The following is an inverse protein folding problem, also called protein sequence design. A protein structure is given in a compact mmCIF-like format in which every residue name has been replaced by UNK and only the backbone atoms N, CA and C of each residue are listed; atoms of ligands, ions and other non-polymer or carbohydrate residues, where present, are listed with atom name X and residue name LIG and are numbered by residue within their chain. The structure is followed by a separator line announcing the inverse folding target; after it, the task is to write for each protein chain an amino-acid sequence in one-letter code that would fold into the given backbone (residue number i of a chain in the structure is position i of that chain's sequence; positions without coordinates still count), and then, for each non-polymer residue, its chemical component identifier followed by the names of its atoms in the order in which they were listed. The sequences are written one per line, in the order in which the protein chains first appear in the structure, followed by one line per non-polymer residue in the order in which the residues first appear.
data_IF_901120808867
#
_entry.id   IF_901120808867
#
_cell.length_a   1.000
_cell.length_b   1.000
_cell.length_c   1.000
_cell.angle_alpha   90.00
_cell.angle_beta   90.00
_cell.angle_gamma   90.00
#
_symmetry.space_group_name_H-M   'P 1'
#
loop_
_entity.id
_entity.type
_entity.pdbx_description
1 polymer ?
#
# COMPACT_ATOMS: atom_id res chain seq x y z
N UNK A 1 -0.27 12.22 12.20
CA UNK A 1 -0.77 12.87 12.13
C UNK A 1 -1.45 13.85 10.78
N UNK A 2 -0.09 14.37 10.60
CA UNK A 2 0.58 15.10 9.74
C UNK A 2 1.74 14.64 9.08
N UNK A 3 1.59 13.43 8.74
CA UNK A 3 2.57 12.80 7.96
C UNK A 3 2.97 13.27 6.30
N UNK A 4 4.00 13.33 6.26
CA UNK A 4 4.47 14.29 5.18
C UNK A 4 4.02 13.22 4.06
N UNK A 5 3.21 13.96 3.05
CA UNK A 5 2.98 13.67 1.55
C UNK A 5 3.95 12.66 0.66
N UNK A 6 3.73 11.88 -0.13
CA UNK A 6 4.67 11.03 -0.82
C UNK A 6 5.44 11.82 -1.39
N UNK A 7 6.96 11.31 -0.95
CA UNK A 7 8.37 12.03 -1.74
C UNK A 7 8.55 11.53 -3.12
N UNK A 8 8.33 10.62 -3.30
CA UNK A 8 8.79 9.60 -4.16
C UNK A 8 9.37 8.31 -4.24
N UNK A 9 9.65 7.25 -5.11
CA UNK A 9 10.01 6.03 -4.68
C UNK A 9 11.57 6.20 -3.86
N UNK A 10 12.10 6.64 -4.30
CA UNK A 10 13.85 7.28 -4.07
C UNK A 10 13.67 7.75 -2.31
N UNK A 11 12.69 8.53 -1.96
CA UNK A 11 12.64 8.92 -0.51
C UNK A 11 11.76 8.43 0.01
N UNK A 12 10.77 7.32 0.01
CA UNK A 12 9.85 6.23 0.38
C UNK A 12 10.74 5.16 1.12
N UNK A 13 10.47 5.54 2.36
CA UNK A 13 11.85 4.45 3.67
C UNK A 13 11.22 2.99 3.24
N UNK A 14 9.56 2.55 3.12
CA UNK A 14 9.21 1.33 2.83
C UNK A 14 8.96 0.85 1.54
N UNK A 15 9.06 2.09 0.46
CA UNK A 15 9.05 1.25 -0.72
C UNK A 15 11.06 1.12 -0.62
N UNK A 16 11.88 2.44 -0.27
CA UNK A 16 13.29 1.20 -0.21
C UNK A 16 13.38 0.16 -0.20
N UNK A 17 13.29 -0.10 1.24
CA UNK A 17 12.82 -0.87 2.26
C UNK A 17 12.82 -2.37 1.47
N UNK A 18 11.32 -2.48 0.77
CA UNK A 18 10.65 -3.48 -0.26
C UNK A 18 11.32 -4.13 -1.05
N UNK A 19 11.72 -2.53 -1.81
CA UNK A 19 13.23 -2.79 -3.22
C UNK A 19 14.22 -3.96 -2.41
N UNK A 20 14.59 -3.69 -1.74
CA UNK A 20 15.77 -4.29 -0.78
C UNK A 20 15.39 -5.72 -0.34
N UNK A 21 14.21 -5.88 0.19
CA UNK A 21 13.92 -6.91 0.44
C UNK A 21 13.60 -8.21 -0.56
N UNK A 22 13.50 -7.40 -1.41
CA UNK A 22 12.96 -8.38 -2.85
C UNK A 22 14.09 -8.97 -3.50
N UNK A 23 15.23 -8.17 -3.27
CA UNK A 23 16.47 -9.41 -4.13
C UNK A 23 16.65 -10.65 -3.33
N UNK A 24 16.36 -10.47 -2.29
CA UNK A 24 16.20 -11.77 -1.42
C UNK A 24 15.47 -12.80 -0.77
N UNK A 25 13.87 -12.07 -1.67
CA UNK A 25 12.64 -12.74 -1.56
C UNK A 25 12.07 -12.45 -2.45
N UNK A 26 12.33 -12.94 -3.45
CA UNK A 26 11.62 -12.66 -5.07
C UNK A 26 10.65 -13.38 -5.03
N UNK A 27 10.11 -14.31 -4.24
CA UNK A 27 8.52 -15.14 -4.57
C UNK A 27 7.77 -14.10 -3.58
N UNK A 28 7.74 -12.60 -3.48
CA UNK A 28 6.97 -11.79 -2.47
C UNK A 28 6.02 -11.09 -3.34
N UNK A 29 4.04 -11.35 -3.97
CA UNK A 29 3.85 -10.87 -4.37
C UNK A 29 3.06 -9.16 -4.20
N UNK A 30 3.54 -9.45 -2.60
CA UNK A 30 2.86 -7.89 -2.17
C UNK A 30 3.20 -7.75 -1.03
N UNK A 31 3.47 -6.47 -0.90
CA UNK A 31 3.53 -5.71 0.47
C UNK A 31 2.75 -5.31 1.02
N UNK A 32 2.29 -5.12 2.12
CA UNK A 32 1.44 -4.19 2.85
C UNK A 32 1.89 -3.74 4.09
N UNK A 33 1.41 -2.15 3.59
CA UNK A 33 1.98 -1.47 5.10
C UNK A 33 0.73 -0.40 5.63
N UNK A 34 0.81 -0.22 6.98
CA UNK A 34 -0.27 0.94 7.43
C UNK A 34 1.31 1.73 8.15
N UNK A 35 0.59 2.47 9.01
CA UNK A 35 1.34 3.56 9.81
C UNK A 35 2.09 4.61 9.07
N UNK A 36 2.10 4.63 7.64
CA UNK A 36 2.46 5.79 7.04
C UNK A 36 1.71 6.93 7.12
N UNK A 37 -0.14 6.37 7.50
CA UNK A 37 -1.48 7.02 7.10
C UNK A 37 -1.41 7.57 5.46
N UNK A 38 -1.03 7.52 4.30
CA UNK A 38 -0.73 8.00 2.83
C UNK A 38 -0.85 6.69 2.51
N UNK A 39 -2.58 7.07 1.33
CA UNK A 39 -2.64 6.16 0.09
C UNK A 39 -1.94 5.99 -1.02
N UNK A 40 -1.28 4.60 -0.70
CA UNK A 40 0.00 4.49 -2.11
C UNK A 40 -0.17 3.32 -2.00
N UNK A 41 -0.70 2.79 -4.05
CA UNK A 41 -0.41 1.51 -4.51
C UNK A 41 0.81 1.87 -5.44
N UNK A 42 1.61 0.92 -5.78
CA UNK A 42 2.39 1.31 -6.22
C UNK A 42 2.99 -0.16 -6.66
N UNK A 43 3.13 -0.66 -8.55
CA UNK A 43 4.21 -1.27 -9.02
C UNK A 43 5.47 -1.13 -9.16
N UNK A 44 6.27 -2.33 -8.37
CA UNK A 44 7.43 -2.12 -7.92
C UNK A 44 8.39 -3.15 -8.87
N UNK A 45 7.85 -4.15 -9.80
CA UNK A 45 8.26 -4.87 -10.85
C UNK A 45 6.60 -5.96 -11.64
N UNK A 46 6.99 -6.52 -12.38
CA UNK A 46 6.00 -7.42 -13.28
C UNK A 46 4.99 -8.20 -12.62
N UNK A 47 6.18 -8.54 -11.14
CA UNK A 47 5.43 -9.63 -10.17
C UNK A 47 4.71 -9.26 -8.79
N UNK A 48 5.72 -7.59 -8.17
CA UNK A 48 5.72 -7.42 -6.93
C UNK A 48 5.19 -6.07 -7.03
N UNK A 49 4.34 -5.83 -5.76
CA UNK A 49 2.96 -4.52 -5.84
C UNK A 49 3.62 -4.03 -4.06
N UNK A 50 3.68 -2.96 -3.74
CA UNK A 50 3.72 -2.52 -2.35
C UNK A 50 2.24 -1.34 -2.34
N UNK A 51 1.76 -2.08 -1.24
CA UNK A 51 0.55 -0.87 -1.02
C UNK A 51 0.72 -0.33 0.79
N UNK A 52 0.23 0.97 0.39
CA UNK A 52 0.67 1.57 1.77
C UNK A 52 -1.14 2.09 2.25
N UNK A 53 -1.44 1.64 3.55
CA UNK A 53 -3.34 2.30 3.94
C UNK A 53 -3.29 3.35 4.14
N UNK A 54 -4.17 3.99 4.23
CA UNK A 54 -4.33 5.15 4.48
C UNK A 54 -4.80 5.57 6.10
N UNK A 55 -5.29 6.71 6.62
CA UNK A 55 -5.43 6.27 8.05
C UNK A 55 -7.13 6.30 8.14
N UNK A 56 -7.68 5.71 8.67
CA UNK A 56 -9.10 5.34 9.14
C UNK A 56 -9.82 6.67 10.31
N UNK A 57 -9.19 8.00 9.89
CA UNK A 57 -9.43 9.03 10.48
C UNK A 57 -10.03 9.83 9.14
N UNK A 58 -9.66 9.67 8.17
CA UNK A 58 -9.80 10.36 6.99
C UNK A 58 -9.78 10.06 5.70
N UNK A 59 -9.53 8.78 5.61
CA UNK A 59 -8.71 8.22 4.25
C UNK A 59 -10.22 6.98 4.24
N UNK A 60 -9.96 6.45 5.34
CA UNK A 60 -10.34 4.80 5.52
C UNK A 60 -10.72 3.90 4.30
N UNK A 61 -8.79 4.03 4.43
CA UNK A 61 -8.58 3.05 3.14
C UNK A 61 -8.32 1.34 3.49
N UNK A 62 -8.72 0.30 2.82
CA UNK A 62 -8.68 -0.98 3.16
C UNK A 62 -7.97 -1.82 1.97
N UNK A 63 -7.59 -2.57 2.24
CA UNK A 63 -7.40 -3.57 0.98
C UNK A 63 -8.29 -4.91 0.98
N UNK A 64 -8.98 -5.16 -0.05
CA UNK A 64 -9.59 -6.35 -0.26
C UNK A 64 -8.21 -6.95 -1.40
N UNK A 65 -8.37 -8.36 -0.77
CA UNK A 65 -8.04 -9.56 -2.16
C UNK A 65 -9.15 -10.77 -2.75
N UNK A 66 -9.05 -10.73 -3.65
CA UNK A 66 -10.26 -11.54 -4.01
C UNK A 66 -9.97 -12.87 -4.47
N UNK A 67 -8.51 -13.47 -4.19
CA UNK A 67 -8.25 -14.49 -4.65
C UNK A 67 -7.50 -14.85 -5.94
N UNK A 68 -7.32 -13.42 -6.68
CA UNK A 68 -6.34 -13.30 -7.73
C UNK A 68 -5.47 -12.05 -7.68
N UNK A 69 -6.44 -10.58 -7.46
CA UNK A 69 -6.00 -9.40 -7.32
C UNK A 69 -6.27 -8.97 -5.83
N UNK A 70 -4.94 -7.71 -5.54
CA UNK A 70 -5.17 -7.05 -4.44
C UNK A 70 -6.28 -6.14 -4.98
N UNK A 71 -6.56 -5.27 -4.33
CA UNK A 71 -7.34 -4.18 -4.47
C UNK A 71 -7.11 -2.71 -3.19
N UNK A 72 -6.59 -1.97 -3.25
CA UNK A 72 -6.61 -1.00 -2.35
C UNK A 72 -8.10 0.23 -2.38
N UNK A 73 -9.04 -0.33 -1.90
CA UNK A 73 -10.34 0.34 -1.69
C UNK A 73 -10.51 1.93 -0.73
N UNK A 74 -11.40 2.20 -0.72
CA UNK A 74 -11.88 3.33 0.32
C UNK A 74 -13.36 3.34 0.93
N UNK A 75 -13.53 3.01 1.68
CA UNK A 75 -14.88 2.97 2.35
C UNK A 75 -15.47 4.28 2.72
N UNK A 76 -16.95 4.70 2.38
CA UNK A 76 -17.55 5.16 2.22
C UNK A 76 -18.88 5.14 2.52
N UNK A 77 -19.22 5.76 3.51
CA UNK A 77 -20.62 5.50 4.51
C UNK A 77 -21.96 5.43 3.47
N UNK A 78 -22.97 4.40 2.79
CA UNK A 78 -23.59 4.26 2.59
C UNK A 78 -23.68 4.07 1.47
N UNK A 79 -22.58 3.71 0.44
CA UNK A 79 -21.90 3.18 -0.40
C UNK A 79 -21.37 2.07 -0.69
N UNK A 80 -20.33 1.78 0.09
CA UNK A 80 -19.43 0.27 0.76
C UNK A 80 -20.49 -0.47 1.06
N UNK A 81 -20.32 -2.06 0.69
CA UNK A 81 -20.76 -2.87 1.10
C UNK A 81 -19.87 -3.96 1.71
N UNK A 82 -20.29 -4.44 3.14
CA UNK A 82 -19.44 -5.21 4.02
C UNK A 82 -19.21 -6.39 3.49
#
# INVERSE_FOLDING_TARGET
GQEPRYMGEDKEHLVLFTKDYLKTHANVDYFIYGHRHIELDLVLSRKARIIILGDWITQFTYAVFDGEHLLLEQYIEGESIP
#
